data_IF_294421376700
#
_entry.id   IF_294421376700
#
_cell.length_a   1.000
_cell.length_b   1.000
_cell.length_c   1.000
_cell.angle_alpha   90.00
_cell.angle_beta   90.00
_cell.angle_gamma   90.00
#
_symmetry.space_group_name_H-M   'P 1'
#
loop_
_entity.id
_entity.type
_entity.pdbx_description
1 polymer ?
#
# COMPACT_ATOMS: atom_id res chain seq x y z
N UNK A 1 -5.59 7.36 13.45
CA UNK A 1 -5.39 5.86 12.44
C UNK A 1 -4.66 6.43 11.90
N UNK A 2 -3.25 5.42 11.17
CA UNK A 2 -2.09 5.72 10.64
C UNK A 2 -1.77 5.34 9.36
N UNK A 3 -1.22 5.72 8.20
CA UNK A 3 -1.56 5.79 6.80
C UNK A 3 0.09 4.80 6.77
N UNK A 4 -0.03 4.17 5.37
CA UNK A 4 1.26 2.96 5.34
C UNK A 4 1.25 3.38 2.89
N UNK A 5 2.31 3.30 2.62
CA UNK A 5 2.39 3.49 0.91
C UNK A 5 2.64 2.31 0.78
N UNK A 6 2.13 1.47 -0.18
CA UNK A 6 1.78 0.17 -0.59
C UNK A 6 2.24 0.14 -2.09
N UNK A 7 2.64 -0.27 -2.79
CA UNK A 7 2.94 -0.17 -4.54
C UNK A 7 3.49 -1.17 -4.50
N UNK A 8 2.62 -1.79 -5.75
CA UNK A 8 2.25 -3.09 -6.67
C UNK A 8 3.18 -2.71 -7.70
N UNK A 9 3.97 -3.68 -7.80
CA UNK A 9 5.54 -3.34 -9.14
C UNK A 9 4.84 -3.92 -10.35
N UNK A 10 5.63 -4.05 -11.35
CA UNK A 10 5.48 -4.04 -12.42
C UNK A 10 5.14 -5.71 -12.78
N UNK A 11 5.51 -6.83 -11.85
CA UNK A 11 5.58 -7.81 -11.85
C UNK A 11 4.07 -8.61 -11.38
N UNK A 12 3.92 -7.51 -10.69
CA UNK A 12 2.50 -7.62 -9.70
C UNK A 12 1.30 -7.54 -10.99
N UNK A 13 1.46 -6.14 -11.90
CA UNK A 13 0.37 -6.39 -12.80
C UNK A 13 0.52 -6.96 -13.76
N UNK A 14 1.50 -7.53 -14.49
CA UNK A 14 1.75 -8.05 -15.48
C UNK A 14 1.27 -9.74 -15.16
N UNK A 15 1.57 -10.17 -14.08
CA UNK A 15 0.69 -11.62 -13.20
C UNK A 15 -0.63 -11.57 -13.11
N UNK A 16 -1.68 -9.72 -13.02
CA UNK A 16 -2.94 -10.26 -12.58
C UNK A 16 -3.09 -10.38 -11.91
N UNK A 17 -2.30 -9.65 -10.44
CA UNK A 17 -2.19 -10.26 -9.03
C UNK A 17 -3.08 -8.86 -8.19
N UNK A 18 -3.53 -7.93 -8.72
CA UNK A 18 -3.59 -6.51 -8.64
C UNK A 18 -4.93 -6.83 -7.47
N UNK A 19 -5.54 -7.46 -8.18
CA UNK A 19 -7.25 -7.99 -7.34
C UNK A 19 -7.25 -8.70 -5.87
N UNK A 20 -6.15 -9.49 -5.76
CA UNK A 20 -6.01 -10.61 -4.91
C UNK A 20 -5.02 -9.78 -3.65
N UNK A 21 -4.53 -8.86 -3.97
CA UNK A 21 -3.19 -7.99 -3.13
C UNK A 21 -4.80 -7.16 -2.67
N UNK A 22 -5.14 -6.66 -3.42
CA UNK A 22 -5.88 -5.31 -2.99
C UNK A 22 -7.07 -5.72 -1.72
N UNK A 23 -7.27 -7.16 -2.26
CA UNK A 23 -8.70 -7.79 -1.78
C UNK A 23 -8.07 -8.00 -0.25
N UNK A 24 -6.69 -8.83 0.17
CA UNK A 24 -6.25 -9.05 1.33
C UNK A 24 -5.64 -7.78 1.69
N UNK A 25 -5.65 -6.48 1.64
CA UNK A 25 -5.61 -5.60 2.35
C UNK A 25 -7.45 -5.35 3.36
N UNK A 26 -8.08 -5.27 2.18
CA UNK A 26 -9.33 -4.62 2.20
C UNK A 26 -10.30 -6.02 3.47
N UNK A 27 -10.08 -7.12 3.23
CA UNK A 27 -10.12 -7.99 4.18
C UNK A 27 -9.92 -8.18 5.22
N UNK A 28 -8.36 -7.63 5.59
CA UNK A 28 -7.93 -7.51 6.62
C UNK A 28 -8.67 -5.87 7.34
N UNK A 29 -9.41 -5.18 6.66
CA UNK A 29 -10.06 -3.84 7.71
C UNK A 29 -9.09 -2.89 7.44
N UNK A 30 -8.36 -3.35 6.08
CA UNK A 30 -7.54 -1.53 6.23
C UNK A 30 -8.17 -1.14 4.82
N UNK A 31 -8.29 0.13 4.88
CA UNK A 31 -8.80 1.19 4.37
C UNK A 31 -8.15 1.83 3.08
N UNK A 32 -8.27 2.17 2.05
CA UNK A 32 -7.89 1.83 0.53
C UNK A 32 -8.15 3.78 0.72
N UNK A 33 -7.60 4.87 0.64
CA UNK A 33 -7.30 6.40 0.68
C UNK A 33 -7.07 7.03 -0.59
N UNK A 34 -6.18 6.16 -1.37
CA UNK A 34 -5.64 6.67 -2.77
C UNK A 34 -5.05 5.79 -3.41
N UNK A 35 -4.84 5.70 -4.98
CA UNK A 35 -4.47 4.60 -5.85
C UNK A 35 -4.32 5.49 -7.25
N UNK A 36 -3.54 5.03 -8.05
CA UNK A 36 -3.07 5.34 -9.12
C UNK A 36 -2.25 3.96 -9.88
N UNK A 37 -2.90 3.79 -11.03
CA UNK A 37 -2.26 3.27 -11.89
C UNK A 37 -1.63 3.48 -13.43
N UNK A 38 0.02 3.59 -13.00
CA UNK A 38 0.68 4.14 -13.87
C UNK A 38 1.86 3.98 -14.49
N UNK A 39 2.44 4.59 -15.41
CA UNK A 39 4.27 4.06 -15.45
C UNK A 39 4.76 5.36 -14.73
N UNK A 40 5.77 5.22 -13.75
CA UNK A 40 6.48 5.57 -13.12
C UNK A 40 7.53 6.19 -13.90
N UNK A 41 8.05 7.49 -13.65
CA UNK A 41 9.05 8.25 -14.28
C UNK A 41 10.29 7.78 -13.74
N UNK A 42 11.74 7.62 -14.69
CA UNK A 42 12.98 7.46 -13.78
C UNK A 42 13.19 7.78 -12.72
N UNK A 43 12.81 9.41 -13.13
CA UNK A 43 13.64 10.56 -12.41
C UNK A 43 12.35 10.54 -11.00
N UNK A 44 11.15 9.85 -10.68
CA UNK A 44 10.39 9.68 -9.75
C UNK A 44 10.80 8.28 -9.08
N UNK A 45 11.06 7.06 -9.57
CA UNK A 45 11.87 6.10 -9.05
C UNK A 45 13.24 6.33 -8.60
N UNK A 46 13.92 7.09 -9.27
CA UNK A 46 15.49 7.58 -8.46
C UNK A 46 15.36 8.24 -7.44
N UNK A 47 14.29 8.99 -7.27
CA UNK A 47 13.97 9.97 -5.82
C UNK A 47 13.11 9.04 -4.68
N UNK A 48 12.68 7.79 -5.17
CA UNK A 48 11.49 6.85 -4.13
C UNK A 48 12.54 5.92 -3.56
N UNK A 49 13.98 5.57 -4.65
CA UNK A 49 15.15 4.44 -4.15
C UNK A 49 16.29 5.51 -4.29
N UNK A 50 16.37 6.46 -3.86
CA UNK A 50 17.22 7.45 -3.33
C UNK A 50 18.51 6.66 -2.43
N UNK A 51 18.10 5.96 -1.53
CA UNK A 51 18.84 5.41 -0.18
C UNK A 51 19.39 4.01 -0.73
N UNK A 52 19.45 3.99 -1.99
CA UNK A 52 20.13 2.84 -2.63
C UNK A 52 20.75 3.00 -3.70
N UNK A 53 20.69 4.79 -4.32
CA UNK A 53 21.66 5.22 -5.21
C UNK A 53 23.08 4.77 -5.67
N UNK A 54 23.73 4.61 -4.27
CA UNK A 54 25.27 3.71 -4.61
C UNK A 54 25.04 2.53 -4.73
N UNK A 55 24.12 1.61 -4.51
CA UNK A 55 24.17 -0.05 -4.82
C UNK A 55 24.34 -0.65 -6.78
N UNK A 56 24.97 -1.61 -6.69
CA UNK A 56 25.75 -1.95 -7.59
C UNK A 56 24.07 -2.24 -8.62
N UNK A 57 23.12 -2.93 -8.02
CA UNK A 57 21.91 -3.37 -8.77
C UNK A 57 20.81 -2.58 -8.97
N UNK A 58 21.25 -0.80 -8.57
CA UNK A 58 20.49 0.16 -8.51
C UNK A 58 20.07 0.52 -10.24
N UNK A 59 20.67 0.48 -11.06
CA UNK A 59 20.29 0.98 -12.29
C UNK A 59 19.40 0.05 -12.77
N UNK A 60 19.22 -1.39 -12.86
CA UNK A 60 18.77 -2.54 -13.38
C UNK A 60 17.39 -2.38 -12.43
N UNK A 61 17.33 -1.84 -10.86
CA UNK A 61 16.22 -1.59 -9.87
C UNK A 61 15.34 -0.82 -10.83
N UNK A 62 16.14 0.42 -11.35
CA UNK A 62 15.19 1.52 -12.06
C UNK A 62 14.44 1.33 -13.33
N UNK A 63 15.76 0.23 -13.97
CA UNK A 63 14.62 -0.81 -15.01
C UNK A 63 13.70 -1.27 -14.93
N UNK A 64 13.70 -1.92 -14.42
CA UNK A 64 13.07 -3.28 -13.93
C UNK A 64 11.58 -2.32 -13.39
N UNK A 65 11.58 -1.10 -12.69
CA UNK A 65 10.08 -0.63 -12.06
C UNK A 65 9.38 0.19 -12.91
N UNK A 66 10.47 1.18 -13.93
CA UNK A 66 9.77 1.75 -15.26
C UNK A 66 9.71 0.68 -16.47
N UNK A 67 9.81 -0.80 -16.26
CA UNK A 67 9.55 -1.49 -17.62
C UNK A 67 7.45 -1.67 -17.85
N UNK A 68 7.28 -1.25 -17.03
CA UNK A 68 5.68 -1.75 -17.38
C UNK A 68 4.85 -0.74 -15.90
N UNK A 69 3.36 -0.30 -15.78
CA UNK A 69 2.96 -0.48 -15.31
C UNK A 69 3.05 -0.82 -13.35
N UNK A 70 2.87 0.55 -12.40
CA UNK A 70 2.99 0.03 -11.23
C UNK A 70 1.43 0.45 -10.65
N UNK A 71 1.27 0.12 -9.39
CA UNK A 71 0.21 0.64 -8.81
C UNK A 71 0.52 1.15 -6.97
N UNK A 72 0.69 2.21 -7.22
CA UNK A 72 1.02 2.92 -5.98
C UNK A 72 -0.65 3.29 -5.12
N UNK A 73 -0.49 2.67 -3.99
CA UNK A 73 -1.56 2.93 -2.84
C UNK A 73 -1.36 3.42 -1.52
N UNK A 74 -2.13 4.43 -1.12
CA UNK A 74 -2.49 4.51 0.24
C UNK A 74 -3.92 3.96 1.21
N UNK A 75 -2.79 2.93 2.02
CA UNK A 75 -3.70 2.08 3.05
C UNK A 75 -4.12 2.91 4.30
N UNK A 76 -4.69 3.15 5.06
CA UNK A 76 -5.18 3.42 6.76
C UNK A 76 -5.90 2.71 7.18
N UNK A 77 -5.14 2.34 8.74
CA UNK A 77 -5.94 1.87 9.66
C UNK A 77 -4.53 1.89 11.05
N UNK A 78 -5.28 1.02 11.71
CA UNK A 78 -4.22 1.01 13.02
C UNK A 78 -3.26 -0.07 12.84
N UNK A 79 -2.05 1.21 13.38
CA UNK A 79 -0.55 0.59 13.07
C UNK A 79 -0.04 -0.17 11.62
N UNK A 80 -0.98 0.73 10.96
CA UNK A 80 -0.65 0.47 9.47
C UNK A 80 0.52 -0.29 8.89
N UNK A 81 1.10 0.74 9.06
CA UNK A 81 2.91 0.26 8.36
C UNK A 81 2.99 -1.17 9.13
N UNK A 82 3.40 -1.12 10.65
CA UNK A 82 3.99 -2.52 10.85
C UNK A 82 3.27 -3.77 10.10
N UNK A 83 1.58 -3.38 10.34
CA UNK A 83 0.66 -4.54 10.00
C UNK A 83 0.75 -5.23 8.54
N UNK A 84 0.95 -3.76 7.54
CA UNK A 84 1.41 -3.70 5.72
C UNK A 84 2.38 -4.57 6.10
N UNK A 85 3.45 -4.17 6.57
CA UNK A 85 5.26 -5.04 6.35
C UNK A 85 4.67 -6.55 6.87
N UNK A 86 4.21 -7.11 8.16
CA UNK A 86 3.81 -8.08 8.23
C UNK A 86 2.94 -9.09 7.02
N UNK A 87 1.94 -8.58 6.43
CA UNK A 87 1.32 -8.69 5.80
C UNK A 87 2.04 -9.23 4.46
N UNK A 88 2.79 -8.08 3.37
CA UNK A 88 3.67 -8.49 2.29
C UNK A 88 4.89 -9.77 2.52
N UNK A 89 5.52 -10.13 4.27
CA UNK A 89 6.08 -11.05 4.47
C UNK A 89 7.54 -10.25 4.56
N UNK A 90 8.80 -10.87 4.50
CA UNK A 90 10.38 -10.85 3.96
C UNK A 90 10.43 -10.17 2.77
N UNK A 91 11.10 -9.26 2.76
CA UNK A 91 11.67 -8.74 1.46
C UNK A 91 12.25 -10.02 0.52
N UNK A 92 12.97 -11.17 0.75
CA UNK A 92 13.23 -12.39 0.28
C UNK A 92 11.86 -13.29 0.12
N UNK A 93 11.12 -13.70 -0.93
CA UNK A 93 10.55 -14.53 -0.96
C UNK A 93 10.62 -15.43 -0.32
N UNK A 94 11.70 -16.38 -0.09
CA UNK A 94 12.20 -17.41 0.58
C UNK A 94 12.01 -17.24 2.18
N UNK A 95 12.39 -16.41 2.61
CA UNK A 95 12.12 -16.16 4.15
C UNK A 95 10.48 -15.41 4.32
N UNK A 96 10.09 -15.52 3.38
CA UNK A 96 8.45 -15.02 3.57
C UNK A 96 7.14 -16.01 4.03
N UNK A 97 6.83 -16.42 5.14
CA UNK A 97 5.90 -17.61 6.12
C UNK A 97 4.69 -17.56 4.66
N UNK A 98 4.37 -18.49 4.43
CA UNK A 98 3.13 -18.84 4.02
C UNK A 98 1.89 -17.86 4.90
N UNK A 99 1.08 -17.99 3.80
CA UNK A 99 -0.16 -16.75 4.28
C UNK A 99 0.17 -15.29 4.10
N UNK A 100 1.51 -14.92 4.26
CA UNK A 100 1.83 -13.65 3.59
C UNK A 100 2.11 -13.32 2.12
N UNK A 101 1.71 -12.02 1.62
CA UNK A 101 1.52 -11.88 0.48
C UNK A 101 2.87 -12.70 -0.73
N UNK A 102 4.10 -12.26 0.17
CA UNK A 102 5.36 -12.98 -0.87
C UNK A 102 5.31 -13.94 -1.02
N UNK A 103 5.53 -14.98 0.46
CA UNK A 103 5.17 -16.40 0.87
C UNK A 103 4.68 -16.71 0.01
N UNK A 104 2.97 -16.50 -0.55
CA UNK A 104 1.84 -16.71 -1.05
C UNK A 104 2.26 -16.81 -2.79
N UNK A 105 2.88 -15.96 -2.93
CA UNK A 105 2.80 -15.04 -4.14
C UNK A 105 4.49 -15.01 -5.13
N UNK A 106 5.09 -15.14 -4.82
CA UNK A 106 6.55 -14.82 -4.79
C UNK A 106 8.07 -16.10 -4.92
N UNK A 107 8.92 -16.09 -5.64
CA UNK A 107 9.66 -17.50 -5.30
C UNK A 107 11.01 -16.40 -5.80
N UNK A 108 10.92 -15.29 -6.40
CA UNK A 108 12.19 -14.52 -6.42
C UNK A 108 12.17 -13.50 -5.88
N UNK A 109 13.48 -12.80 -5.10
CA UNK A 109 13.70 -11.89 -4.27
C UNK A 109 13.75 -10.74 -5.52
N UNK A 110 14.03 -10.78 -6.70
CA UNK A 110 13.89 -9.58 -7.93
C UNK A 110 12.55 -9.79 -8.82
N UNK A 111 11.47 -10.68 -8.14
CA UNK A 111 10.30 -10.06 -8.72
C UNK A 111 9.45 -10.52 -7.67
N UNK A 112 9.52 -9.88 -6.00
CA UNK A 112 8.93 -9.84 -5.19
C UNK A 112 7.51 -8.97 -4.84
N UNK A 113 6.95 -8.53 -6.37
CA UNK A 113 5.80 -8.11 -6.47
C UNK A 113 5.21 -6.30 -5.87
N UNK A 114 5.42 -6.54 -4.97
CA UNK A 114 5.07 -5.31 -3.73
C UNK A 114 6.16 -5.08 -2.94
N UNK A 115 5.92 -3.22 -2.38
CA UNK A 115 6.76 -2.57 -1.56
C UNK A 115 5.16 -2.14 -0.68
N UNK A 116 6.28 -2.29 0.44
CA UNK A 116 5.88 -1.50 1.15
C UNK A 116 6.37 -0.67 2.44
N UNK A 117 5.94 0.62 2.86
CA UNK A 117 6.98 1.59 4.07
C UNK A 117 7.03 1.01 5.05
N UNK A 118 8.71 0.90 5.67
CA UNK A 118 8.68 0.23 6.75
C UNK A 118 9.15 0.95 8.08
N UNK A 119 8.65 2.18 7.84
CA UNK A 119 8.81 2.91 8.71
C UNK A 119 7.09 3.95 8.65
N UNK A 120 6.96 4.95 10.06
CA UNK A 120 5.62 6.01 9.63
C UNK A 120 6.30 6.93 8.99
N UNK A 121 7.66 7.24 8.88
CA UNK A 121 8.47 8.61 8.20
C UNK A 121 8.40 8.00 6.81
N UNK A 122 8.46 7.15 6.69
CA UNK A 122 9.11 6.70 5.50
C UNK A 122 7.83 6.27 4.77
N UNK A 123 6.42 6.06 5.03
CA UNK A 123 5.42 6.06 4.82
C UNK A 123 5.05 7.62 4.31
N UNK A 124 5.32 8.55 4.85
CA UNK A 124 4.83 9.63 5.30
C UNK A 124 5.77 10.76 3.61
N UNK A 125 6.86 10.33 3.96
CA UNK A 125 7.87 10.73 2.32
C UNK A 125 7.61 10.06 1.29
N UNK A 126 7.05 9.09 1.55
CA UNK A 126 6.76 8.16 0.42
C UNK A 126 5.36 8.32 -0.41
N UNK A 127 4.24 9.02 0.74
CA UNK A 127 3.34 9.42 0.05
C UNK A 127 3.49 10.50 -0.70
N UNK A 128 4.28 11.40 0.30
CA UNK A 128 3.84 12.54 -0.45
C UNK A 128 4.76 13.01 -1.57
N UNK A 129 5.68 12.08 -2.00
CA UNK A 129 6.39 11.84 -3.18
C UNK A 129 5.50 11.37 -4.65
N UNK A 130 4.25 10.63 -3.95
CA UNK A 130 3.54 9.65 -4.99
C UNK A 130 2.07 10.86 -5.02
N UNK A 131 1.61 10.72 -4.25
CA UNK A 131 0.39 11.30 -4.02
C UNK A 131 0.42 12.87 -3.81
N UNK A 132 -0.25 14.01 -4.51
CA UNK A 132 -0.97 15.13 -4.00
C UNK A 132 -1.77 15.30 -2.91
N UNK A 133 -2.20 15.91 -2.08
CA UNK A 133 -2.91 15.86 -1.11
C UNK A 133 -4.63 15.67 -1.32
N UNK A 134 -4.98 16.58 -2.43
CA UNK A 134 -6.30 16.26 -2.52
C UNK A 134 -6.94 15.42 -3.30
N UNK A 135 -5.41 14.18 -3.99
CA UNK A 135 -5.60 12.91 -4.41
C UNK A 135 -5.87 12.31 -3.53
N UNK A 136 -5.95 11.94 -2.26
CA UNK A 136 -6.01 11.17 -1.26
C UNK A 136 -7.75 11.87 -0.31
N UNK A 137 -8.34 10.65 -0.30
CA UNK A 137 -9.74 10.68 -0.25
C UNK A 137 -10.38 10.90 1.10
N UNK A 138 -10.47 11.57 2.28
CA UNK A 138 -11.23 11.59 3.02
C UNK A 138 -12.71 10.82 3.07
N UNK A 139 -12.81 9.63 3.42
CA UNK A 139 -13.99 8.95 3.90
C UNK A 139 -14.20 7.89 4.73
N UNK A 140 -15.27 7.49 5.59
CA UNK A 140 -15.46 6.68 6.96
C UNK A 140 -16.39 5.47 5.86
N UNK A 141 -15.67 4.12 6.47
CA UNK A 141 -16.35 3.16 5.74
C UNK A 141 -17.57 2.88 6.80
N UNK A 142 -18.68 2.36 6.04
CA UNK A 142 -19.93 1.70 6.70
C UNK A 142 -19.85 1.30 8.08
N UNK A 143 -18.82 0.27 7.67
CA UNK A 143 -18.74 -0.67 8.91
C UNK A 143 -17.44 -0.68 9.74
N UNK A 144 -17.10 0.33 9.83
CA UNK A 144 -15.98 0.88 10.30
C UNK A 144 -16.11 0.68 12.44
N UNK A 145 -17.18 0.61 12.45
CA UNK A 145 -17.32 0.37 14.14
C UNK A 145 -17.58 -1.15 14.14
N UNK A 146 -17.12 -1.75 13.53
CA UNK A 146 -17.34 -3.60 13.31
C UNK A 146 -16.02 -3.62 13.22
N UNK A 147 -14.99 -3.12 12.93
CA UNK A 147 -13.78 -3.09 13.19
C UNK A 147 -13.06 -2.65 14.03
N UNK A 148 -13.18 -1.72 14.59
CA UNK A 148 -12.98 -1.09 15.92
C UNK A 148 -13.23 -1.11 17.06
N UNK A 149 -12.96 -1.02 18.19
CA UNK A 149 -13.10 -0.46 19.90
C UNK A 149 -13.40 0.75 19.43
N UNK A 150 -14.83 1.64 20.15
CA UNK A 150 -14.74 3.28 20.36
C UNK A 150 -13.67 3.88 20.79
N UNK A 151 -12.46 2.87 21.53
CA UNK A 151 -11.45 3.85 21.73
C UNK A 151 -10.26 4.22 20.88
N UNK A 152 -10.61 3.36 19.95
CA UNK A 152 -9.69 3.13 18.88
C UNK A 152 -10.20 4.50 17.97
N UNK A 153 -11.55 4.85 17.44
CA UNK A 153 -11.83 5.57 16.46
C UNK A 153 -11.78 7.13 17.52
N UNK A 154 -11.20 7.97 16.34
CA UNK A 154 -10.66 9.24 17.46
C UNK A 154 -12.18 10.34 17.56
N UNK A 155 -12.36 10.91 18.83
CA UNK A 155 -13.62 11.61 18.67
C UNK A 155 -13.64 12.60 17.82
N UNK A 156 -14.69 12.65 16.80
CA UNK A 156 -15.01 13.15 15.81
C UNK A 156 -15.68 12.41 14.93
N UNK A 157 -14.66 11.05 14.88
CA UNK A 157 -15.12 10.43 13.26
C UNK A 157 -16.41 9.12 13.80
N UNK A 158 -17.13 9.45 14.60
CA UNK A 158 -18.51 8.98 14.76
C UNK A 158 -19.32 10.40 14.26
N UNK A 159 -20.23 9.77 12.85
CA UNK A 159 -20.66 11.51 12.80
C UNK A 159 -21.87 10.55 12.85
N UNK A 160 -23.15 10.88 13.47
CA UNK A 160 -24.15 10.53 13.53
C UNK A 160 -24.95 9.40 12.53
N UNK A 161 -25.53 8.95 12.99
CA UNK A 161 -25.93 8.19 11.50
C UNK A 161 -27.14 9.00 11.00
N UNK A 162 -26.83 9.48 10.14
CA UNK A 162 -28.02 10.13 8.90
C UNK A 162 -28.74 9.01 8.23
N UNK A 163 -29.96 8.41 9.08
CA UNK A 163 -30.93 7.74 8.21
C UNK A 163 -31.52 8.45 7.61
N UNK A 164 -30.92 8.76 6.50
CA UNK A 164 -31.68 9.38 5.51
C UNK A 164 -31.93 8.50 4.45
N UNK A 165 -33.30 7.45 4.45
CA UNK A 165 -33.76 6.92 2.91
C UNK A 165 -33.73 8.46 2.28
N UNK A 166 -33.41 8.21 1.35
CA UNK A 166 -34.35 9.06 -0.50
C UNK A 166 -35.14 8.00 -0.71
N UNK A 167 -35.89 7.69 -0.75
CA UNK A 167 -37.21 6.96 -1.57
C UNK A 167 -37.30 7.75 -2.35
N UNK A 168 -36.63 7.06 -3.50
CA UNK A 168 -37.16 7.43 -5.26
C UNK A 168 -38.10 6.80 -5.61
#
# INVERSE_FOLDING_TARGET
>A
MERTFIMLKPDAVQRGLMGEIIERFETRGFKLVAMKFMLASEDLLKTHYSDLSKKPFFPELIRYMSSGPVVPMVFEGLKAVKQGRTMLGATNPKDSAPGTIRGDLCVDVGRNIIHGSDSVESATKEIGLWFRPEEISAWRPAHVEWLYEEEELEPGTVQPRAVGFVVV
#
